data_IF_019143722145
#
_entry.id   IF_019143722145
#
_cell.length_a   1.000
_cell.length_b   1.000
_cell.length_c   1.000
_cell.angle_alpha   90.00
_cell.angle_beta   90.00
_cell.angle_gamma   90.00
#
_symmetry.space_group_name_H-M   'P 1'
#
loop_
_entity.id
_entity.type
_entity.pdbx_description
1 polymer ?
#
# COMPACT_ATOMS: atom_id res chain seq x y z
N UNK A 1 12.26 -25.68 12.38
CA UNK A 1 11.48 -23.81 12.09
C UNK A 1 10.12 -23.78 11.75
N UNK A 2 9.39 -23.07 12.35
CA UNK A 2 7.91 -23.43 11.09
C UNK A 2 8.44 -22.81 9.77
N UNK A 3 7.63 -23.15 8.78
CA UNK A 3 7.32 -22.47 7.74
C UNK A 3 7.32 -21.00 7.77
N UNK A 4 7.80 -19.90 7.07
CA UNK A 4 7.09 -18.47 7.18
C UNK A 4 6.34 -18.67 6.43
N UNK A 5 4.68 -18.43 6.67
CA UNK A 5 3.65 -18.00 5.74
C UNK A 5 4.50 -16.34 5.04
N UNK A 6 3.25 -16.83 4.26
CA UNK A 6 3.68 -15.68 2.99
C UNK A 6 2.79 -14.91 3.33
N UNK A 7 3.15 -13.22 3.23
CA UNK A 7 2.59 -12.35 3.46
C UNK A 7 1.21 -11.68 2.60
N UNK A 8 -0.01 -11.36 2.53
CA UNK A 8 -0.67 -10.99 1.31
C UNK A 8 -1.33 -9.69 1.58
N UNK A 9 -1.44 -9.36 0.55
CA UNK A 9 -2.45 -8.04 0.29
C UNK A 9 -3.20 -7.90 -0.71
N UNK A 10 -4.82 -7.57 -0.28
CA UNK A 10 -5.77 -7.60 -0.75
C UNK A 10 -6.15 -5.82 -1.58
N UNK A 11 -5.89 -4.89 -0.70
CA UNK A 11 -6.35 -3.69 -1.10
C UNK A 11 -6.04 -2.51 0.12
N UNK A 12 -5.46 -1.54 -1.05
CA UNK A 12 -5.47 -0.17 -0.14
C UNK A 12 -6.13 0.89 -0.25
N UNK A 13 -6.35 1.91 0.72
CA UNK A 13 -6.49 3.15 0.33
C UNK A 13 -6.41 4.22 0.92
N UNK A 14 -5.74 5.59 0.05
CA UNK A 14 -5.43 6.76 1.03
C UNK A 14 -6.12 7.58 0.62
N UNK A 15 -6.53 8.24 1.67
CA UNK A 15 -7.52 9.61 1.58
C UNK A 15 -6.84 10.82 2.41
N UNK A 16 -6.68 11.54 2.20
CA UNK A 16 -6.13 12.81 2.34
C UNK A 16 -7.13 13.44 3.59
N UNK A 17 -6.60 13.25 4.92
CA UNK A 17 -7.61 13.96 5.87
C UNK A 17 -7.30 15.48 5.74
N UNK A 18 -8.44 15.98 5.63
CA UNK A 18 -9.02 17.45 5.58
C UNK A 18 -8.11 18.15 6.40
N UNK A 19 -7.21 19.02 6.49
CA UNK A 19 -7.04 20.50 7.38
C UNK A 19 -7.91 21.35 6.86
N UNK A 20 -8.98 21.65 8.07
CA UNK A 20 -9.31 23.17 8.18
C UNK A 20 -8.28 24.13 7.69
N UNK A 21 -8.56 24.49 6.38
CA UNK A 21 -7.88 25.65 5.67
C UNK A 21 -8.92 27.18 5.89
N UNK A 22 -8.42 27.72 6.83
CA UNK A 22 -9.53 29.27 6.60
C UNK A 22 -9.09 29.83 5.27
N UNK A 23 -9.81 29.54 4.54
CA UNK A 23 -9.68 30.60 3.00
C UNK A 23 -10.91 30.18 2.16
N UNK A 24 -11.44 30.65 1.59
CA UNK A 24 -12.45 30.08 0.57
C UNK A 24 -12.59 28.94 -0.55
N UNK A 25 -11.85 28.45 -0.50
CA UNK A 25 -11.45 27.15 -1.52
C UNK A 25 -10.95 26.21 -0.66
N UNK A 26 -12.07 25.38 -1.17
CA UNK A 26 -11.95 23.22 -0.57
C UNK A 26 -10.76 22.95 -1.66
N UNK A 27 -9.73 22.35 -0.74
CA UNK A 27 -8.88 21.95 -1.43
C UNK A 27 -9.34 20.32 -2.14
N UNK A 28 -9.35 19.94 -2.97
CA UNK A 28 -10.02 18.25 -3.84
C UNK A 28 -9.28 17.96 -2.79
N UNK A 29 -10.42 16.66 -2.43
CA UNK A 29 -9.45 15.90 -1.67
C UNK A 29 -9.04 14.48 -2.24
N UNK A 30 -7.86 14.46 -2.30
CA UNK A 30 -7.11 13.14 -2.81
C UNK A 30 -7.51 12.06 -2.60
N UNK A 31 -7.79 11.16 -2.88
CA UNK A 31 -7.90 9.52 -2.68
C UNK A 31 -7.77 8.78 -3.92
N UNK A 32 -6.62 7.77 -3.35
CA UNK A 32 -5.93 6.38 -3.89
C UNK A 32 -6.46 5.23 -3.69
N UNK A 33 -7.53 4.04 -4.48
CA UNK A 33 -7.46 2.94 -3.84
C UNK A 33 -6.86 2.18 -5.63
N UNK A 34 -6.28 1.07 -4.28
CA UNK A 34 -5.66 -0.36 -5.02
C UNK A 34 -6.42 -0.95 -4.96
N UNK A 35 -6.44 -1.87 -6.20
CA UNK A 35 -6.87 -3.31 -6.23
C UNK A 35 -6.01 -4.31 -6.25
N UNK A 36 -5.58 -5.07 -5.09
CA UNK A 36 -4.40 -6.08 -5.84
C UNK A 36 -4.69 -7.55 -6.46
N UNK A 37 -4.07 -7.96 -6.98
CA UNK A 37 -4.01 -9.08 -7.53
C UNK A 37 -4.45 -9.26 -8.88
N UNK A 38 -4.85 -10.46 -9.50
CA UNK A 38 -5.21 -11.11 -10.35
C UNK A 38 -7.01 -11.00 -11.21
N UNK A 39 -7.55 -10.90 -10.33
CA UNK A 39 -9.39 -10.38 -10.40
C UNK A 39 -9.64 -9.71 -10.77
N UNK A 40 -10.87 -9.17 -11.36
CA UNK A 40 -11.27 -8.14 -11.77
C UNK A 40 -12.03 -7.25 -10.65
N UNK A 41 -11.16 -5.86 -11.14
CA UNK A 41 -10.68 -4.88 -10.37
C UNK A 41 -11.98 -4.36 -9.72
N UNK A 42 -12.28 -4.24 -8.54
CA UNK A 42 -13.49 -2.89 -8.13
C UNK A 42 -13.80 -1.98 -8.12
N UNK A 43 -14.93 -1.71 -8.81
CA UNK A 43 -15.02 -0.22 -9.52
C UNK A 43 -14.74 0.87 -8.50
N UNK A 44 -13.89 2.09 -9.19
CA UNK A 44 -13.09 3.30 -8.73
C UNK A 44 -12.03 3.13 -8.04
N UNK A 45 -11.45 1.80 -8.39
CA UNK A 45 -10.19 1.10 -7.87
C UNK A 45 -9.07 0.91 -8.94
N UNK A 46 -8.15 1.21 -8.59
CA UNK A 46 -6.89 1.31 -9.87
C UNK A 46 -6.30 -0.55 -9.07
N UNK A 47 -6.29 -1.02 -10.72
CA UNK A 47 -5.79 -2.63 -10.69
C UNK A 47 -3.96 -2.52 -10.99
N UNK A 48 -3.92 -3.50 -9.61
CA UNK A 48 -2.18 -3.76 -9.23
C UNK A 48 -2.24 -5.70 -9.58
N UNK A 49 -1.71 -5.59 -10.45
CA UNK A 49 -1.08 -6.88 -10.72
C UNK A 49 0.36 -7.22 -10.57
N UNK A 50 1.21 -8.46 -10.75
CA UNK A 50 2.36 -8.41 -10.26
C UNK A 50 3.54 -7.79 -11.01
N UNK A 51 3.01 -7.36 -11.84
CA UNK A 51 3.70 -6.88 -13.22
C UNK A 51 3.64 -5.50 -13.07
N UNK A 52 2.90 -4.67 -12.08
CA UNK A 52 3.08 -3.18 -12.10
C UNK A 52 3.78 -2.75 -11.11
N UNK A 53 5.24 -2.47 -12.29
CA UNK A 53 6.74 -1.97 -11.30
C UNK A 53 5.92 -0.54 -11.49
N UNK A 54 6.51 0.22 -10.08
CA UNK A 54 6.91 1.30 -10.25
C UNK A 54 7.57 2.17 -11.19
N UNK A 55 6.81 3.52 -11.74
CA UNK A 55 7.82 4.50 -11.94
C UNK A 55 7.20 5.70 -12.10
N UNK A 56 8.05 6.88 -12.44
CA UNK A 56 7.61 8.12 -12.06
C UNK A 56 6.12 8.57 -12.57
N UNK A 57 6.04 8.27 -14.00
CA UNK A 57 5.25 8.45 -15.15
C UNK A 57 3.62 7.86 -14.62
N UNK A 58 3.57 6.46 -13.82
CA UNK A 58 2.52 5.79 -13.70
C UNK A 58 2.03 6.35 -12.08
N UNK A 59 3.15 6.62 -11.01
CA UNK A 59 2.87 7.42 -10.21
C UNK A 59 2.58 6.21 -8.94
N UNK A 60 2.84 4.69 -9.39
CA UNK A 60 2.86 3.90 -8.51
C UNK A 60 3.06 2.50 -8.80
N UNK A 61 3.51 1.54 -7.98
CA UNK A 61 3.62 0.15 -8.82
C UNK A 61 4.89 -0.41 -7.27
N UNK A 62 4.88 -1.62 -7.51
CA UNK A 62 6.15 -2.65 -6.66
C UNK A 62 7.89 -1.84 -6.98
N UNK A 63 8.22 -1.63 -6.18
CA UNK A 63 9.52 -1.26 -6.14
C UNK A 63 10.72 -1.55 -5.63
N UNK A 64 12.08 -1.13 -5.79
CA UNK A 64 13.02 -1.52 -5.23
C UNK A 64 13.50 -2.89 -5.68
N UNK A 65 13.07 -3.71 -6.91
CA UNK A 65 13.12 -4.69 -7.46
C UNK A 65 12.45 -6.02 -6.79
N UNK A 66 11.52 -5.95 -6.33
CA UNK A 66 10.39 -7.28 -5.53
C UNK A 66 9.86 -7.85 -6.17
N UNK A 67 9.82 -8.76 -5.77
CA UNK A 67 8.99 -10.05 -6.44
C UNK A 67 7.93 -10.01 -5.87
N UNK A 68 6.47 -10.10 -6.46
CA UNK A 68 5.22 -10.60 -6.05
C UNK A 68 4.95 -11.69 -6.65
N UNK A 69 3.45 -12.63 -6.06
CA UNK A 69 2.79 -13.19 -7.04
C UNK A 69 1.55 -12.91 -7.08
N UNK A 70 0.61 -12.45 -7.75
CA UNK A 70 -0.95 -12.27 -7.95
C UNK A 70 -1.81 -13.35 -7.77
N UNK A 71 -2.51 -13.73 -7.29
CA UNK A 71 -3.41 -14.70 -7.00
C UNK A 71 -4.53 -14.26 -7.31
N UNK A 72 -5.59 -15.17 -7.45
CA UNK A 72 -7.02 -15.00 -7.52
C UNK A 72 -7.77 -16.25 -6.62
N UNK A 73 -8.30 -16.04 -5.91
CA UNK A 73 -8.84 -17.45 -4.95
C UNK A 73 -11.04 -17.52 -5.41
N UNK A 74 -10.94 -16.52 -6.17
CA UNK A 74 -12.55 -16.43 -6.46
C UNK A 74 -13.44 -15.81 -5.15
N UNK A 75 -14.19 -14.73 -5.47
CA UNK A 75 -15.14 -14.29 -3.88
C UNK A 75 -16.55 -13.47 -4.65
N UNK A 76 -17.17 -13.58 -3.78
CA UNK A 76 -18.21 -12.56 -3.57
C UNK A 76 -17.90 -11.16 -3.77
N UNK A 77 -16.87 -10.91 -4.01
CA UNK A 77 -16.53 -9.39 -3.81
C UNK A 77 -14.81 -9.07 -4.45
N UNK A 78 -14.80 -8.07 -5.34
CA UNK A 78 -13.19 -7.67 -6.10
C UNK A 78 -12.49 -7.58 -4.95
N UNK A 79 -12.96 -6.78 -3.92
CA UNK A 79 -11.76 -6.56 -3.01
C UNK A 79 -11.33 -7.62 -1.63
N UNK A 80 -11.85 -9.05 -1.50
CA UNK A 80 -11.42 -9.93 -0.87
C UNK A 80 -10.88 -11.35 -1.44
N UNK A 81 -11.53 -11.38 -2.64
CA UNK A 81 -11.01 -13.06 -3.50
C UNK A 81 -9.96 -12.86 -4.03
N UNK A 82 -8.62 -11.82 -4.37
CA UNK A 82 -7.65 -11.32 -5.21
C UNK A 82 -6.78 -10.61 -4.45
N UNK A 83 -5.51 -11.22 -4.77
CA UNK A 83 -4.13 -10.22 -3.63
C UNK A 83 -3.01 -10.43 -4.29
N UNK A 84 -2.20 -9.89 -3.80
CA UNK A 84 -0.47 -10.05 -4.07
C UNK A 84 -0.50 -10.85 -2.58
N UNK A 85 0.83 -11.85 -3.24
CA UNK A 85 1.40 -12.36 -1.75
C UNK A 85 3.27 -12.30 -2.24
N UNK A 86 3.92 -12.83 -1.13
CA UNK A 86 5.16 -13.18 -1.12
C UNK A 86 5.82 -13.88 0.18
N UNK A 87 6.80 -14.61 -0.22
CA UNK A 87 7.39 -15.11 1.08
C UNK A 87 8.76 -14.33 1.61
N UNK A 88 8.99 -13.35 0.54
CA UNK A 88 10.32 -11.94 0.88
C UNK A 88 9.26 -10.95 1.34
N UNK A 89 10.15 -10.14 1.71
CA UNK A 89 9.73 -8.90 2.11
C UNK A 89 8.97 -7.91 0.52
N UNK A 90 8.18 -7.19 0.30
CA UNK A 90 8.37 -6.30 -0.99
C UNK A 90 7.76 -4.83 -0.46
N UNK A 91 8.00 -4.44 -1.42
CA UNK A 91 7.41 -2.77 -1.69
C UNK A 91 6.78 -2.29 -2.64
N UNK A 92 5.61 -1.26 -2.41
CA UNK A 92 4.90 -0.49 -3.54
C UNK A 92 4.87 0.53 -3.09
N UNK A 93 5.25 1.40 -3.74
CA UNK A 93 5.48 2.95 -3.74
C UNK A 93 4.26 3.28 -4.41
N UNK A 94 3.73 4.68 -3.42
CA UNK A 94 3.10 5.60 -4.19
C UNK A 94 3.62 7.63 -4.32
N UNK A 95 3.67 7.92 -5.05
CA UNK A 95 3.82 8.97 -5.24
C UNK A 95 2.48 10.04 -5.01
N UNK A 96 3.13 10.41 -3.81
CA UNK A 96 1.90 11.18 -2.73
C UNK A 96 2.40 12.78 -2.63
N UNK A 97 1.75 13.69 -2.76
CA UNK A 97 2.17 15.43 -2.41
C UNK A 97 2.29 14.70 -0.48
N UNK A 98 2.71 15.65 -0.01
CA UNK A 98 3.26 16.09 1.30
C UNK A 98 1.79 16.54 1.74
N UNK A 99 1.35 15.96 2.79
CA UNK A 99 -0.03 16.00 3.69
C UNK A 99 0.19 14.64 4.44
N UNK A 100 -1.33 14.62 4.70
CA UNK A 100 -1.80 14.04 6.33
C UNK A 100 -2.70 12.72 5.24
N UNK A 101 -2.41 11.69 5.50
CA UNK A 101 -3.27 10.30 4.80
C UNK A 101 -3.42 9.62 5.77
N UNK A 102 -5.04 9.17 5.77
CA UNK A 102 -5.31 8.13 6.52
C UNK A 102 -5.67 6.68 5.31
N UNK A 103 -5.29 5.60 5.74
CA UNK A 103 -4.76 4.71 5.23
C UNK A 103 -5.03 3.61 5.70
N UNK A 104 -6.12 2.79 4.97
CA UNK A 104 -7.25 1.47 4.93
C UNK A 104 -6.15 0.65 4.12
N UNK A 105 -6.17 -0.47 4.69
CA UNK A 105 -5.23 -1.85 4.20
C UNK A 105 -6.02 -3.19 4.05
N UNK A 106 -6.64 -3.90 3.91
CA UNK A 106 -7.35 -5.24 3.85
C UNK A 106 -6.14 -6.88 3.52
N UNK A 107 -5.83 -7.26 4.79
CA UNK A 107 -4.99 -8.61 4.50
C UNK A 107 -6.01 -9.73 4.61
N UNK A 108 -4.80 -10.99 4.18
CA UNK A 108 -5.49 -12.36 4.54
C UNK A 108 -5.85 -13.31 3.31
N UNK A 109 -5.80 -14.25 3.12
CA UNK A 109 -6.25 -15.15 2.14
C UNK A 109 -7.46 -16.05 2.26
N UNK A 110 -8.26 -15.95 1.05
CA UNK A 110 -9.67 -16.45 1.30
C UNK A 110 -9.60 -18.60 1.56
N UNK A 111 -8.66 -18.71 1.03
CA UNK A 111 -8.31 -20.20 1.41
C UNK A 111 -6.62 -20.16 1.77
N UNK A 112 -5.99 -19.33 2.49
CA UNK A 112 -4.62 -19.68 2.75
C UNK A 112 -4.57 -18.70 4.33
N UNK A 113 -3.41 -19.48 5.34
CA UNK A 113 -3.03 -18.38 6.35
C UNK A 113 -2.41 -17.13 5.29
N UNK A 114 -2.28 -16.54 6.07
CA UNK A 114 -1.00 -15.19 6.13
C UNK A 114 -0.15 -14.69 7.46
N UNK A 115 1.07 -14.29 7.30
CA UNK A 115 1.88 -13.40 8.24
C UNK A 115 2.19 -11.94 8.07
N UNK A 116 1.49 -10.96 8.12
CA UNK A 116 1.72 -9.73 7.84
C UNK A 116 2.61 -8.92 8.79
N UNK A 117 2.88 -8.09 8.25
CA UNK A 117 4.04 -6.70 8.88
C UNK A 117 3.79 -5.58 8.35
N UNK A 118 3.70 -4.63 8.27
CA UNK A 118 3.33 -3.33 8.08
C UNK A 118 4.17 -1.99 8.08
N UNK A 119 5.24 -1.79 7.42
CA UNK A 119 6.03 -0.35 7.73
C UNK A 119 5.85 0.37 6.29
N UNK A 120 5.94 1.58 6.69
CA UNK A 120 6.19 2.81 6.02
C UNK A 120 7.06 3.69 6.20
N UNK A 121 7.22 4.37 5.07
CA UNK A 121 8.41 5.32 4.86
C UNK A 121 9.83 4.96 5.45
N UNK A 122 9.67 3.55 4.93
CA UNK A 122 10.98 3.11 5.09
C UNK A 122 11.64 2.06 6.44
N UNK A 123 10.88 3.34 7.40
CA UNK A 123 11.23 2.69 8.73
C UNK A 123 10.00 2.82 9.64
N UNK A 124 8.74 3.24 10.20
CA UNK A 124 7.48 3.41 10.44
C UNK A 124 6.91 2.33 10.68
N UNK A 125 6.71 1.53 11.73
CA UNK A 125 6.35 0.54 11.77
C UNK A 125 4.57 0.89 12.08
N UNK A 126 4.05 0.38 10.97
CA UNK A 126 2.12 0.40 11.22
C UNK A 126 1.52 -0.87 11.87
N UNK A 127 1.68 -1.93 11.48
CA UNK A 127 1.20 -2.98 11.99
C UNK A 127 2.28 -4.29 12.35
N UNK A 128 2.61 -4.52 14.23
CA UNK A 128 3.10 -5.58 14.46
C UNK A 128 2.51 -6.60 13.20
N UNK A 129 3.53 -8.14 13.61
CA UNK A 129 3.18 -9.07 12.57
C UNK A 129 2.04 -9.53 13.50
N UNK A 130 1.28 -9.68 12.42
CA UNK A 130 -0.13 -10.16 12.29
C UNK A 130 -0.65 -11.43 11.57
N UNK A 131 -1.43 -12.19 11.83
CA UNK A 131 -1.79 -13.41 11.64
C UNK A 131 -3.07 -13.55 11.25
N UNK A 132 -3.71 -14.00 9.84
CA UNK A 132 -5.04 -14.51 9.51
C UNK A 132 -4.64 -16.14 9.39
N UNK A 133 -6.06 -16.41 9.66
CA UNK A 133 -6.31 -18.21 9.29
C UNK A 133 -7.05 -18.17 8.10
N UNK A 134 -6.98 -19.35 7.28
CA UNK A 134 -7.53 -18.99 6.08
C UNK A 134 -9.10 -18.83 6.42
N UNK A 135 -9.57 -17.93 4.69
CA UNK A 135 -10.88 -17.77 5.28
C UNK A 135 -11.27 -16.53 6.13
N UNK A 136 -9.59 -15.58 6.79
CA UNK A 136 -9.92 -14.53 7.53
C UNK A 136 -9.53 -13.25 7.19
N UNK A 137 -10.16 -12.51 7.03
CA UNK A 137 -9.78 -10.95 6.49
C UNK A 137 -9.51 -9.99 7.62
N UNK A 138 -8.68 -9.52 7.42
CA UNK A 138 -8.81 -8.31 8.51
C UNK A 138 -7.98 -6.84 8.02
N UNK A 139 -8.98 -5.80 8.31
CA UNK A 139 -9.12 -4.25 7.92
C UNK A 139 -8.01 -3.55 9.06
N UNK A 140 -6.78 -2.92 8.73
CA UNK A 140 -6.55 -2.05 9.55
C UNK A 140 -6.27 -0.65 8.89
N UNK A 141 -6.61 1.01 9.66
CA UNK A 141 -6.75 1.92 9.29
C UNK A 141 -5.59 2.55 10.52
N UNK A 142 -4.71 3.19 9.15
CA UNK A 142 -3.99 4.29 10.31
C UNK A 142 -3.69 5.68 9.54
N UNK A 143 -2.72 6.56 10.70
CA UNK A 143 -3.27 8.16 10.43
C UNK A 143 -1.60 8.20 10.08
N UNK A 144 -0.99 9.03 8.38
CA UNK A 144 0.56 9.03 8.04
C UNK A 144 0.75 10.69 7.69
N UNK A 145 1.60 10.62 7.86
CA UNK A 145 2.08 12.34 7.71
C UNK A 145 3.28 11.88 6.40
N UNK A 146 2.94 12.43 5.17
CA UNK A 146 3.78 12.53 3.93
C UNK A 146 4.37 13.97 4.25
N UNK A 147 5.43 13.69 4.40
CA UNK A 147 6.63 14.79 4.13
C UNK A 147 7.83 15.13 3.30
N UNK A 148 7.72 15.97 2.23
CA UNK A 148 8.30 16.20 1.49
C UNK A 148 10.05 16.66 1.97
N UNK A 149 11.04 16.20 1.55
CA UNK A 149 12.84 16.59 2.29
C UNK A 149 13.05 18.16 1.30
N UNK A 150 12.45 18.77 0.67
CA UNK A 150 12.13 19.92 -0.23
C UNK A 150 11.96 20.88 0.49
N UNK A 151 13.34 21.57 0.85
CA UNK A 151 13.42 22.66 1.90
C UNK A 151 12.99 24.46 1.15
N UNK A 152 13.65 24.29 0.00
CA UNK A 152 13.05 25.55 -1.12
C UNK A 152 12.93 24.86 -2.91
N UNK A 153 12.72 25.87 -3.49
CA UNK A 153 12.92 26.04 -4.76
C UNK A 153 14.69 25.82 -5.22
N UNK A 154 15.35 25.86 -5.01
CA UNK A 154 16.79 26.36 -4.93
C UNK A 154 17.48 25.31 -4.23
N UNK A 155 17.09 24.70 -3.21
CA UNK A 155 18.06 23.49 -2.40
C UNK A 155 17.18 22.61 -1.83
N UNK A 156 18.14 21.72 -2.39
CA UNK A 156 17.56 20.21 -1.87
C UNK A 156 18.98 19.75 -1.01
N UNK A 157 18.93 19.29 -0.26
CA UNK A 157 19.33 18.09 0.49
C UNK A 157 19.61 16.54 -0.39
N UNK A 158 20.89 16.42 -1.01
CA UNK A 158 20.91 14.96 -1.93
C UNK A 158 20.03 13.65 -1.50
N UNK A 159 18.69 13.60 -2.16
CA UNK A 159 18.20 12.29 -1.83
C UNK A 159 17.66 11.83 -3.42
N UNK A 160 17.81 10.72 -3.59
CA UNK A 160 17.66 10.37 -5.08
C UNK A 160 16.20 11.03 -5.47
N UNK A 161 15.56 11.74 -6.65
CA UNK A 161 14.35 12.14 -6.96
C UNK A 161 13.36 11.60 -6.42
N UNK A 162 12.24 12.22 -6.29
CA UNK A 162 10.94 11.70 -5.50
C UNK A 162 10.89 11.31 -4.26
N UNK A 163 10.03 11.91 -3.92
CA UNK A 163 9.09 11.77 -2.16
C UNK A 163 8.75 10.56 -2.90
N UNK A 164 9.46 8.96 -2.25
CA UNK A 164 8.91 7.97 -2.53
C UNK A 164 8.21 7.53 -1.15
N UNK A 165 6.76 7.79 -0.76
CA UNK A 165 6.11 7.19 0.31
C UNK A 165 6.13 5.66 -0.36
N UNK A 166 7.25 5.08 -0.10
CA UNK A 166 7.09 3.56 -0.07
C UNK A 166 6.36 2.93 1.07
N UNK A 167 5.68 2.43 0.78
CA UNK A 167 4.67 1.64 1.69
C UNK A 167 5.14 0.15 1.51
N UNK A 168 4.92 -0.60 2.54
CA UNK A 168 4.81 -2.44 2.88
C UNK A 168 6.61 -2.79 2.54
N UNK A 169 7.08 -3.00 3.77
CA UNK A 169 8.23 -4.04 3.67
C UNK A 169 8.17 -4.72 5.07
N UNK A 170 7.47 -6.00 4.77
CA UNK A 170 7.33 -6.58 5.12
C UNK A 170 8.57 -8.54 5.76
N UNK A 171 9.38 -7.25 6.69
CA UNK A 171 9.81 -8.70 7.73
C UNK A 171 9.48 -9.95 8.08
N UNK A 172 9.95 -10.90 6.61
CA UNK A 172 9.62 -12.11 7.54
C UNK A 172 10.69 -13.01 8.29
#
# INVERSE_FOLDING_TARGET
MPTPFPTTLLAATLLTSGALAQGNAARPKLVYKFDFGSGKTAPGYTAVGADAVYSPATGYGFDFGTSVTAVNRGSKGALRGDFVTSKQPFYFSVNLPEGNYTVTVTLGDAKGASSTMLKAESRRLLLETTTTKPGQLTTQTFTLNVKSPRINATESVSLKPGSLASWIGTTG
#
